data_IF_767464477287
#
_entry.id   IF_767464477287
#
_cell.length_a   1.000
_cell.length_b   1.000
_cell.length_c   1.000
_cell.angle_alpha   90.00
_cell.angle_beta   90.00
_cell.angle_gamma   90.00
#
_symmetry.space_group_name_H-M   'P 1'
#
loop_
_entity.id
_entity.type
_entity.pdbx_description
1 polymer ?
#
# COMPACT_ATOMS: atom_id res chain seq x y z
N UNK A 1 16.79 -28.26 14.31
CA UNK A 1 17.37 -27.32 13.48
C UNK A 1 16.52 -26.45 13.38
N UNK A 2 17.00 -24.97 13.44
CA UNK A 2 16.58 -24.12 13.26
C UNK A 2 15.44 -23.24 12.33
N UNK A 3 14.62 -24.35 11.53
CA UNK A 3 13.69 -24.04 10.91
C UNK A 3 12.27 -23.20 10.55
N UNK A 4 11.60 -23.31 11.52
CA UNK A 4 10.10 -22.66 12.33
C UNK A 4 10.25 -21.53 12.76
N UNK A 5 11.15 -20.89 12.93
CA UNK A 5 11.30 -19.35 14.05
C UNK A 5 11.12 -18.39 12.84
N UNK A 6 11.88 -18.19 11.73
CA UNK A 6 11.98 -17.29 10.85
C UNK A 6 10.85 -17.49 9.82
N UNK A 7 9.88 -18.60 9.85
CA UNK A 7 9.02 -18.83 9.16
C UNK A 7 7.76 -18.56 9.62
N UNK A 8 7.72 -18.86 11.10
CA UNK A 8 6.57 -18.48 11.73
C UNK A 8 6.22 -16.72 12.35
N UNK A 9 8.09 -16.47 12.39
CA UNK A 9 7.86 -14.93 12.47
C UNK A 9 7.69 -13.90 10.96
N UNK A 10 8.04 -14.82 10.24
CA UNK A 10 7.79 -14.17 8.45
C UNK A 10 6.13 -13.87 8.44
N UNK A 11 5.77 -14.95 8.60
CA UNK A 11 4.04 -15.32 8.51
C UNK A 11 3.39 -14.14 9.66
N UNK A 12 4.04 -13.72 10.88
CA UNK A 12 3.48 -13.02 11.67
C UNK A 12 3.64 -11.88 11.12
N UNK A 13 4.59 -11.11 10.73
CA UNK A 13 5.10 -10.00 9.82
C UNK A 13 3.88 -9.85 8.85
N UNK A 14 3.80 -10.52 7.87
CA UNK A 14 2.88 -10.07 6.86
C UNK A 14 1.06 -10.36 7.14
N UNK A 15 0.60 -10.94 8.43
CA UNK A 15 -0.60 -11.21 8.89
C UNK A 15 -0.41 -9.33 9.60
N UNK A 16 0.52 -8.92 9.79
CA UNK A 16 0.86 -7.47 10.72
C UNK A 16 0.79 -6.61 9.60
N UNK A 17 1.63 -6.29 8.82
CA UNK A 17 1.62 -5.61 7.89
C UNK A 17 0.47 -5.71 6.58
N UNK A 18 -0.24 -6.64 6.17
CA UNK A 18 -1.07 -6.91 5.16
C UNK A 18 -2.29 -6.62 5.88
N UNK A 19 -2.91 -6.94 7.07
CA UNK A 19 -3.76 -7.08 7.24
C UNK A 19 -3.72 -5.80 8.57
N UNK A 20 -3.26 -5.71 9.65
CA UNK A 20 -3.71 -4.81 10.54
C UNK A 20 -3.18 -3.58 10.44
N UNK A 21 -1.96 -3.20 9.91
CA UNK A 21 -1.22 -1.89 9.56
C UNK A 21 -2.37 -1.22 8.43
N UNK A 22 -2.86 -1.42 7.27
CA UNK A 22 -3.35 -0.71 5.99
C UNK A 22 -5.41 -0.83 7.07
N UNK A 23 -5.72 -1.32 7.76
CA UNK A 23 -6.76 -1.32 8.39
C UNK A 23 -6.81 -0.05 9.43
N UNK A 24 -5.56 -0.68 10.89
CA UNK A 24 -5.28 0.84 11.49
C UNK A 24 -4.68 2.54 10.45
N UNK A 25 -4.22 2.24 9.27
CA UNK A 25 -3.90 3.89 8.48
C UNK A 25 -5.18 4.17 7.62
N UNK A 26 -6.17 2.92 7.71
CA UNK A 26 -7.50 3.20 7.02
C UNK A 26 -8.21 3.98 7.64
N UNK A 27 -8.52 3.54 9.41
CA UNK A 27 -9.39 3.78 10.26
C UNK A 27 -8.81 5.02 10.86
N UNK A 28 -7.34 5.09 11.46
CA UNK A 28 -6.74 6.31 11.56
C UNK A 28 -7.52 8.10 10.59
N UNK A 29 -7.16 7.53 9.42
CA UNK A 29 -7.88 8.65 8.72
C UNK A 29 -8.72 8.97 8.70
N UNK A 30 -9.73 7.81 8.83
CA UNK A 30 -11.38 7.54 8.73
C UNK A 30 -11.84 8.29 10.09
N UNK A 31 -11.29 8.19 11.49
CA UNK A 31 -11.19 9.26 12.70
C UNK A 31 -10.80 10.51 12.71
N UNK A 32 -9.61 10.91 11.76
CA UNK A 32 -9.46 12.54 11.97
C UNK A 32 -10.15 13.46 10.76
N UNK A 33 -11.08 14.17 11.35
CA UNK A 33 -11.92 14.66 10.83
C UNK A 33 -10.88 16.22 9.87
N UNK A 34 -9.72 16.36 9.49
CA UNK A 34 -9.24 17.30 9.13
C UNK A 34 -7.42 16.80 8.23
N UNK A 35 -7.74 16.03 7.41
CA UNK A 35 -6.01 15.82 6.83
C UNK A 35 -5.32 16.51 5.77
N UNK A 36 -4.40 16.50 6.40
CA UNK A 36 -3.13 17.54 5.09
C UNK A 36 -3.53 16.99 3.72
N UNK A 37 -3.11 17.67 2.46
CA UNK A 37 -2.82 16.78 1.14
C UNK A 37 -1.18 16.12 1.29
N UNK A 38 -0.71 16.34 2.18
CA UNK A 38 0.54 16.14 2.50
C UNK A 38 1.04 14.79 3.41
N UNK A 39 -0.45 14.78 4.18
CA UNK A 39 -0.63 13.98 5.53
C UNK A 39 -1.38 12.73 4.42
N UNK A 40 -2.48 13.01 3.45
CA UNK A 40 -2.65 11.63 2.79
C UNK A 40 -2.08 11.01 1.37
N UNK A 41 -0.92 11.89 0.90
CA UNK A 41 -0.01 11.67 -0.17
C UNK A 41 1.19 10.83 0.91
N UNK A 42 1.23 10.87 2.02
CA UNK A 42 2.15 10.10 3.26
C UNK A 42 1.86 8.86 3.32
N UNK A 43 0.59 9.11 3.58
CA UNK A 43 -0.55 7.71 3.43
C UNK A 43 -0.68 6.59 2.43
N UNK A 44 -0.81 7.22 0.90
CA UNK A 44 -0.87 6.87 0.08
C UNK A 44 0.66 6.05 -0.68
N UNK A 45 1.67 6.45 -0.15
CA UNK A 45 3.03 6.41 -0.30
C UNK A 45 3.20 5.37 0.40
N UNK A 46 2.94 5.38 1.94
CA UNK A 46 3.04 4.18 2.51
C UNK A 46 2.49 2.44 2.52
N UNK A 47 1.26 3.44 1.85
CA UNK A 47 0.28 1.45 1.38
C UNK A 47 0.86 1.23 0.38
N UNK A 48 1.52 2.17 -0.71
CA UNK A 48 2.26 1.09 -1.64
C UNK A 48 3.58 0.87 -1.20
N UNK A 49 4.62 1.40 -0.05
CA UNK A 49 5.34 0.31 0.16
C UNK A 49 5.03 -0.93 0.67
N UNK A 50 4.57 -0.54 1.59
CA UNK A 50 3.52 -2.11 2.59
C UNK A 50 3.56 -3.13 1.28
N UNK A 51 2.55 -2.54 0.58
CA UNK A 51 2.37 -3.24 -0.52
C UNK A 51 4.15 -4.15 -1.08
N UNK A 52 4.55 -3.32 -1.49
CA UNK A 52 5.96 -3.86 -1.54
C UNK A 52 6.41 -4.49 -1.01
N UNK A 53 6.53 -4.64 0.57
CA UNK A 53 7.15 -5.66 0.97
C UNK A 53 5.85 -6.21 1.63
N UNK A 54 5.14 -6.48 1.50
CA UNK A 54 4.54 -7.57 1.67
C UNK A 54 4.77 -9.28 0.57
N UNK A 55 4.75 -8.17 -0.58
CA UNK A 55 4.34 -9.17 -1.90
C UNK A 55 6.25 -9.83 -1.24
N UNK A 56 6.95 -8.97 -1.01
CA UNK A 56 8.70 -9.53 -1.00
C UNK A 56 8.24 -10.77 0.17
N UNK A 57 8.04 -10.74 1.27
CA UNK A 57 7.70 -11.56 2.11
C UNK A 57 6.90 -12.93 1.52
N UNK A 58 5.78 -12.17 1.02
CA UNK A 58 5.46 -13.80 0.28
C UNK A 58 6.02 -14.66 -0.71
N UNK A 59 6.94 -14.16 -1.52
CA UNK A 59 7.54 -14.50 -2.41
C UNK A 59 9.14 -15.20 -2.20
N UNK A 60 9.47 -14.70 -0.22
CA UNK A 60 10.43 -15.14 0.59
C UNK A 60 9.83 -16.74 1.10
N UNK A 61 8.72 -16.51 1.47
CA UNK A 61 7.81 -17.71 2.63
C UNK A 61 7.70 -18.80 1.20
N UNK A 62 7.26 -18.52 -0.12
CA UNK A 62 6.69 -19.39 -0.69
C UNK A 62 8.50 -20.13 -1.18
N UNK A 63 9.07 -19.57 -1.61
CA UNK A 63 10.93 -19.55 -1.54
C UNK A 63 11.01 -20.77 -0.91
N UNK A 64 10.71 -20.63 0.26
CA UNK A 64 11.40 -21.20 1.83
C UNK A 64 11.01 -22.45 2.12
N UNK A 65 9.02 -22.47 1.63
CA UNK A 65 8.13 -23.99 1.60
C UNK A 65 8.70 -24.73 0.38
N UNK A 66 8.92 -24.49 -0.62
CA UNK A 66 9.53 -25.53 -1.60
C UNK A 66 11.12 -26.00 -1.26
N UNK A 67 11.13 -25.47 -0.33
CA UNK A 67 12.46 -26.14 0.28
C UNK A 67 12.45 -26.70 1.83
N UNK A 68 11.47 -27.01 2.31
CA UNK A 68 11.12 -27.51 3.52
C UNK A 68 10.22 -29.25 3.49
N UNK A 69 10.34 -30.26 3.73
CA UNK A 69 9.38 -31.43 3.70
C UNK A 69 8.38 -31.04 4.94
N UNK A 70 7.21 -30.53 4.59
CA UNK A 70 6.14 -29.90 5.85
C UNK A 70 5.23 -30.40 5.32
N UNK A 71 3.93 -31.22 5.65
CA UNK A 71 2.87 -31.21 5.41
C UNK A 71 2.15 -30.06 5.53
N UNK A 72 2.56 -28.94 6.49
CA UNK A 72 1.99 -27.76 6.90
C UNK A 72 1.96 -26.71 5.88
N UNK A 73 3.58 -26.66 5.19
CA UNK A 73 3.70 -26.08 4.18
C UNK A 73 2.55 -26.14 3.03
N UNK A 74 2.86 -27.42 2.52
CA UNK A 74 2.19 -27.88 1.41
C UNK A 74 0.65 -27.43 1.41
N UNK A 75 -0.20 -28.20 2.16
CA UNK A 75 -1.46 -27.13 2.80
C UNK A 75 -1.84 -25.64 2.53
N UNK A 76 -0.52 -24.61 2.80
CA UNK A 76 -0.49 -24.04 2.41
C UNK A 76 -0.36 -23.01 1.20
N UNK A 77 0.59 -23.51 0.73
CA UNK A 77 1.49 -22.95 -0.41
C UNK A 77 0.72 -23.92 -2.31
N UNK A 78 0.19 -24.90 -2.25
CA UNK A 78 -0.24 -25.89 -2.99
C UNK A 78 -1.63 -25.72 -3.16
N UNK A 79 -2.30 -24.30 -2.69
CA UNK A 79 -3.93 -24.46 -2.95
C UNK A 79 -4.24 -22.93 -2.84
N UNK A 80 -5.42 -22.51 -3.52
CA UNK A 80 -5.85 -21.36 -3.68
C UNK A 80 -5.82 -19.86 -2.82
N UNK A 81 -5.18 -20.43 -1.46
CA UNK A 81 -4.68 -19.49 -0.48
C UNK A 81 -3.79 -18.82 -1.21
N UNK A 82 -2.58 -19.33 -1.76
CA UNK A 82 -1.14 -18.33 -2.05
C UNK A 82 -1.88 -17.43 -2.94
N UNK A 83 -2.99 -17.87 -3.76
CA UNK A 83 -3.44 -16.56 -4.63
C UNK A 83 -3.78 -15.39 -4.39
N UNK A 84 -4.82 -15.79 -2.97
CA UNK A 84 -5.54 -15.30 -2.22
C UNK A 84 -4.95 -14.11 -1.35
N UNK A 85 -3.47 -14.60 -0.89
CA UNK A 85 -2.43 -13.84 -0.45
C UNK A 85 -1.96 -12.53 -0.94
N UNK A 86 -1.74 -13.51 -2.50
CA UNK A 86 -1.32 -11.96 -3.41
C UNK A 86 -2.45 -11.21 -3.98
N UNK A 87 -3.45 -11.36 -3.29
CA UNK A 87 -4.74 -10.41 -3.89
C UNK A 87 -4.45 -8.78 -2.43
N UNK A 88 -3.94 -9.55 -1.20
CA UNK A 88 -3.86 -8.65 -0.35
C UNK A 88 -2.86 -7.34 -0.85
N UNK A 89 -1.42 -7.75 -1.07
CA UNK A 89 -0.63 -6.13 -1.55
C UNK A 89 -1.06 -5.76 -2.55
N UNK A 90 -2.33 -7.02 -3.64
CA UNK A 90 -2.07 -5.96 -4.92
C UNK A 90 -3.52 -5.10 -4.26
N UNK A 91 -4.24 -5.30 -3.63
CA UNK A 91 -5.24 -4.39 -3.38
C UNK A 91 -4.80 -3.11 -2.44
N UNK A 92 -3.74 -3.78 -1.65
CA UNK A 92 -3.28 -2.24 -0.81
C UNK A 92 -2.52 -1.35 -1.91
N UNK A 93 -1.85 -2.00 -2.99
CA UNK A 93 -1.00 -0.97 -3.99
C UNK A 93 -1.87 -0.19 -4.61
N UNK A 94 -3.29 -0.66 -4.92
CA UNK A 94 -4.35 -0.40 -6.17
C UNK A 94 -4.79 0.96 -5.02
N UNK A 95 -4.50 0.74 -3.80
CA UNK A 95 -5.66 1.66 -2.94
C UNK A 95 -4.35 2.73 -2.96
N UNK A 96 -3.22 2.62 -2.16
CA UNK A 96 -1.77 3.42 -2.58
C UNK A 96 -1.99 4.41 -3.85
N UNK A 97 -1.68 3.81 -4.72
CA UNK A 97 -1.99 4.42 -6.22
C UNK A 97 -3.11 5.39 -6.82
N UNK A 98 -4.18 4.93 -5.94
CA UNK A 98 -5.44 5.64 -6.42
C UNK A 98 -5.34 7.21 -5.67
N UNK A 99 -4.83 6.66 -4.32
CA UNK A 99 -4.39 8.51 -3.00
C UNK A 99 -3.70 8.86 -3.90
N UNK A 100 -2.34 8.41 -4.30
CA UNK A 100 -1.66 9.42 -4.56
C UNK A 100 -2.06 10.32 -5.68
N UNK A 101 -2.61 9.32 -6.91
CA UNK A 101 -2.86 10.10 -8.40
C UNK A 101 -4.09 10.96 -7.81
N UNK A 102 -4.86 11.07 -7.07
CA UNK A 102 -5.93 12.12 -6.52
C UNK A 102 -5.03 13.15 -6.17
N UNK A 103 -4.22 13.18 -4.91
CA UNK A 103 -3.29 14.39 -4.34
C UNK A 103 -2.91 15.13 -5.45
N UNK A 104 -2.09 14.25 -6.37
CA UNK A 104 -1.10 14.92 -7.47
C UNK A 104 -1.94 15.41 -8.45
N UNK A 105 -3.31 15.19 -9.13
CA UNK A 105 -4.08 15.67 -10.24
C UNK A 105 -4.91 16.65 -9.65
N UNK A 106 -5.29 16.86 -8.06
CA UNK A 106 -5.82 17.95 -7.34
C UNK A 106 -4.35 19.33 -7.26
N UNK A 107 -3.20 18.90 -7.03
CA UNK A 107 -1.89 19.55 -7.06
C UNK A 107 -1.92 20.38 -7.91
N UNK A 108 -1.65 19.34 -9.15
CA UNK A 108 -2.25 20.02 -10.81
C UNK A 108 -3.19 20.80 -11.04
N UNK A 109 -4.29 20.83 -10.52
CA UNK A 109 -5.53 21.48 -11.01
C UNK A 109 -5.25 22.52 -10.41
N UNK A 110 -4.75 22.77 -8.85
CA UNK A 110 -4.70 24.34 -8.05
C UNK A 110 -3.43 24.86 -8.63
N UNK A 111 -2.02 24.17 -9.07
CA UNK A 111 -1.28 25.29 -9.40
C UNK A 111 -1.30 25.46 -11.25
N UNK A 112 -2.79 25.10 -12.16
CA UNK A 112 -2.52 25.77 -13.27
C UNK A 112 -4.23 26.91 -12.88
N UNK A 113 -4.65 26.82 -12.19
CA UNK A 113 -5.50 27.45 -11.28
C UNK A 113 -5.12 28.88 -11.50
N UNK A 114 -3.96 28.59 -10.26
CA UNK A 114 -3.00 30.19 -10.13
C UNK A 114 -2.40 30.78 -11.23
N UNK A 115 -1.72 29.94 -11.90
CA UNK A 115 -1.36 30.45 -13.02
C UNK A 115 -2.69 31.39 -14.02
N UNK A 116 -2.95 30.49 -14.19
CA UNK A 116 -4.19 31.15 -15.13
C UNK A 116 -4.77 32.61 -14.86
N UNK A 117 -4.74 32.73 -13.37
CA UNK A 117 -5.52 34.08 -12.44
C UNK A 117 -4.09 35.00 -13.00
N UNK A 118 -2.74 34.84 -12.54
CA UNK A 118 -1.70 35.19 -12.80
C UNK A 118 -1.30 35.84 -14.55
N UNK A 119 -1.81 34.66 -15.37
CA UNK A 119 -1.71 35.17 -16.65
C UNK A 119 -2.85 36.07 -17.56
N UNK A 120 -3.47 36.86 -16.41
CA UNK A 120 -4.47 38.28 -17.24
C UNK A 120 -4.16 39.20 -17.84
N UNK A 121 -3.98 39.14 -18.94
CA UNK A 121 -3.62 40.57 -20.01
C UNK A 121 -4.89 41.65 -18.99
N UNK A 122 -3.75 42.59 -18.89
CA UNK A 122 -4.16 43.74 -18.02
C UNK A 122 -5.09 44.39 -19.30
N UNK A 123 -6.82 44.66 -18.26
CA UNK A 123 -7.75 45.59 -18.93
C UNK A 123 -7.38 46.23 -19.93
N UNK A 124 -7.48 46.78 -21.23
CA UNK A 124 -7.53 48.31 -21.59
C UNK A 124 -8.31 49.41 -21.33
N UNK A 125 -7.37 50.23 -20.86
CA UNK A 125 -8.10 51.41 -19.88
C UNK A 125 -8.46 52.21 -21.18
N UNK A 126 -9.91 51.88 -21.15
CA UNK A 126 -10.96 53.20 -22.35
C UNK A 126 -10.87 54.37 -21.39
#
# INVERSE_FOLDING_TARGET
MPGSVFVELKFWLLVLFSLVAPVALVWACLTVRAVSRHTVLSIGLALVAIAGFDFYLLQALASAALKTPSRADDALFDSEITVGLYVLPALLAGIGINVVSHVLIEHLTDAQRRSARTGQPAAPRG
#
